data_IF_280156267128
#
_entry.id   IF_280156267128
#
_cell.length_a   1.000
_cell.length_b   1.000
_cell.length_c   1.000
_cell.angle_alpha   90.00
_cell.angle_beta   90.00
_cell.angle_gamma   90.00
#
_symmetry.space_group_name_H-M   'P 1'
#
loop_
_entity.id
_entity.type
_entity.pdbx_description
1 polymer ?
#
# COMPACT_ATOMS: atom_id res chain seq x y z
N UNK A 1 -13.86 0.92 -25.93
CA UNK A 1 -14.59 1.18 -24.52
C UNK A 1 -14.17 2.60 -24.24
N UNK A 2 -15.59 3.16 -24.45
CA UNK A 2 -15.51 4.69 -24.21
C UNK A 2 -16.75 4.76 -23.33
N UNK A 3 -17.24 4.20 -22.50
CA UNK A 3 -18.21 3.82 -21.55
C UNK A 3 -17.25 5.30 -20.55
N UNK A 4 -18.36 6.73 -20.25
CA UNK A 4 -18.04 7.60 -18.85
C UNK A 4 -19.27 7.49 -18.29
N UNK A 5 -18.97 7.99 -16.99
CA UNK A 5 -17.41 8.30 -16.34
C UNK A 5 -17.75 7.04 -15.53
N UNK A 6 -16.55 6.92 -15.48
CA UNK A 6 -15.32 5.66 -14.53
C UNK A 6 -15.13 5.96 -13.12
N UNK A 7 -15.43 4.94 -12.39
CA UNK A 7 -14.78 4.91 -11.13
C UNK A 7 -13.34 3.94 -11.51
N UNK A 8 -12.24 4.53 -11.32
CA UNK A 8 -10.83 3.53 -11.36
C UNK A 8 -10.39 3.40 -9.53
N UNK A 9 -10.27 2.18 -9.04
CA UNK A 9 -10.27 2.08 -7.85
C UNK A 9 -9.05 1.27 -8.40
N UNK A 10 -7.37 1.27 -7.31
CA UNK A 10 -6.24 -0.08 -7.56
C UNK A 10 -5.70 0.27 -5.76
N UNK A 11 -5.19 -0.94 -5.82
CA UNK A 11 -4.23 -0.67 -4.57
C UNK A 11 -2.49 -1.32 -5.28
N UNK A 12 -1.91 -0.81 -4.54
CA UNK A 12 -0.35 -0.78 -4.99
C UNK A 12 0.89 -1.30 -3.85
N UNK A 13 0.33 -1.18 -2.57
CA UNK A 13 0.95 -1.64 -1.55
C UNK A 13 0.24 -2.55 -1.02
N UNK A 14 1.26 -3.24 0.33
CA UNK A 14 0.63 -4.63 1.20
C UNK A 14 -0.74 -4.00 2.15
N UNK A 15 -0.29 -2.63 2.72
CA UNK A 15 -1.19 -2.25 3.51
C UNK A 15 -2.45 -1.25 2.96
N UNK A 16 -3.95 -1.59 3.89
CA UNK A 16 -5.18 -1.28 3.47
C UNK A 16 -4.87 0.47 3.12
N UNK A 17 -4.33 1.15 3.25
CA UNK A 17 -4.24 2.53 2.80
C UNK A 17 -3.51 2.80 1.51
N UNK A 18 -2.84 1.79 1.27
CA UNK A 18 -2.14 1.60 -0.18
C UNK A 18 -2.79 1.62 -1.26
N UNK A 19 -3.67 2.43 -1.20
CA UNK A 19 -4.47 2.45 -2.58
C UNK A 19 -4.82 3.93 -2.78
N UNK A 20 -5.62 3.69 -3.97
CA UNK A 20 -6.63 5.32 -4.79
C UNK A 20 -7.26 5.39 -5.57
N UNK A 21 -8.39 6.19 -5.64
CA UNK A 21 -9.46 6.31 -6.30
C UNK A 21 -9.22 7.51 -7.27
N UNK A 22 -9.68 6.74 -8.90
CA UNK A 22 -9.50 8.24 -9.63
C UNK A 22 -10.99 7.79 -10.05
N UNK A 23 -11.93 9.12 -10.32
CA UNK A 23 -12.83 9.46 -11.14
C UNK A 23 -12.53 10.28 -12.49
N UNK A 24 -13.20 9.19 -13.65
CA UNK A 24 -12.84 9.71 -15.11
C UNK A 24 -14.45 10.22 -15.17
N UNK A 25 -14.33 11.52 -15.75
CA UNK A 25 -15.51 11.64 -16.48
C UNK A 25 -15.20 12.06 -18.36
N UNK A 26 -15.97 11.94 -19.27
CA UNK A 26 -15.56 12.55 -20.87
C UNK A 26 -14.29 13.92 -20.66
N UNK A 27 -14.52 15.13 -19.66
CA UNK A 27 -14.43 15.93 -19.75
C UNK A 27 -13.35 16.46 -18.71
N UNK A 28 -13.55 16.38 -17.10
CA UNK A 28 -12.67 16.01 -16.05
C UNK A 28 -12.57 14.79 -15.25
N UNK A 29 -11.23 14.93 -14.76
CA UNK A 29 -10.77 14.31 -13.78
C UNK A 29 -10.54 13.88 -12.65
N UNK A 30 -10.42 13.42 -11.48
CA UNK A 30 -10.17 14.12 -10.07
C UNK A 30 -9.61 12.34 -9.91
N UNK A 31 -8.41 12.50 -8.40
CA UNK A 31 -8.05 10.96 -8.23
C UNK A 31 -6.95 11.85 -6.75
N UNK A 32 -7.36 10.92 -5.74
CA UNK A 32 -6.51 11.07 -4.61
C UNK A 32 -6.27 9.65 -3.95
N UNK A 33 -4.78 9.77 -3.41
CA UNK A 33 -4.35 8.36 -3.09
C UNK A 33 -5.08 8.41 -1.69
N UNK A 34 -5.06 7.00 -0.87
CA UNK A 34 -5.50 7.44 0.32
C UNK A 34 -4.48 7.18 1.75
N UNK A 35 -3.45 7.08 0.64
CA UNK A 35 -2.08 7.02 1.81
C UNK A 35 -0.93 7.76 0.79
N UNK A 36 -0.17 8.68 1.22
CA UNK A 36 0.91 8.73 0.07
C UNK A 36 1.81 7.67 -0.18
N UNK A 37 2.81 8.10 -1.41
CA UNK A 37 3.50 6.47 -1.72
C UNK A 37 4.43 7.38 -0.40
N UNK A 38 5.70 6.30 -0.50
CA UNK A 38 6.79 6.50 0.45
C UNK A 38 8.01 7.30 -0.37
N UNK A 39 7.60 8.41 -1.83
CA UNK A 39 8.04 9.03 -2.34
C UNK A 39 8.13 10.17 -2.28
N UNK A 40 9.37 11.09 -2.55
CA UNK A 40 8.89 12.70 -2.42
C UNK A 40 8.54 13.41 -3.32
N UNK A 41 8.05 12.60 -4.46
CA UNK A 41 8.02 13.41 -5.88
C UNK A 41 6.14 12.76 -6.10
N UNK A 42 5.40 11.84 -5.65
CA UNK A 42 4.19 10.99 -5.44
C UNK A 42 3.26 12.35 -5.61
N UNK A 43 2.11 12.21 -6.29
CA UNK A 43 1.05 13.60 -6.26
C UNK A 43 -0.47 12.37 -5.64
N UNK A 44 -0.29 13.22 -4.23
CA UNK A 44 -1.92 12.45 -3.27
C UNK A 44 -2.98 13.03 -4.00
N UNK A 45 -3.09 14.17 -4.27
CA UNK A 45 -4.53 14.52 -5.11
C UNK A 45 -4.06 15.25 -6.28
N UNK A 46 -5.28 14.88 -7.59
CA UNK A 46 -5.14 16.06 -8.40
C UNK A 46 -6.49 15.58 -9.20
N UNK A 47 -6.54 16.51 -10.22
CA UNK A 47 -7.58 16.68 -11.22
C UNK A 47 -6.79 16.86 -12.63
N UNK A 48 -7.64 16.35 -13.38
CA UNK A 48 -7.34 17.35 -15.08
C UNK A 48 -8.29 17.63 -15.56
N UNK A 49 -8.37 18.80 -16.32
CA UNK A 49 -9.31 19.60 -17.11
C UNK A 49 -9.09 19.80 -18.50
N UNK A 50 -9.71 19.97 -19.64
CA UNK A 50 -9.85 19.03 -20.77
C UNK A 50 -8.57 20.32 -21.38
N UNK A 51 -8.20 19.85 -22.30
CA UNK A 51 -7.06 20.53 -23.23
C UNK A 51 -6.20 19.95 -24.30
N UNK A 52 -5.51 20.29 -24.63
CA UNK A 52 -5.22 19.76 -26.19
C UNK A 52 -3.66 19.12 -25.80
N UNK A 53 -3.18 18.09 -25.94
CA UNK A 53 -2.21 16.93 -25.35
C UNK A 53 -1.13 17.66 -26.02
N UNK A 54 -0.96 18.25 -27.10
CA UNK A 54 0.60 19.23 -26.84
C UNK A 54 1.13 20.01 -26.11
N UNK A 55 0.11 20.69 -25.61
CA UNK A 55 0.35 22.38 -25.03
C UNK A 55 0.98 21.92 -24.01
N UNK A 56 0.93 20.74 -23.35
CA UNK A 56 1.91 20.74 -22.12
C UNK A 56 1.06 21.31 -20.92
N UNK A 57 -0.54 21.14 -20.70
CA UNK A 57 -0.63 21.86 -19.54
C UNK A 57 -0.33 21.87 -18.07
N UNK A 58 -0.54 22.53 -17.20
CA UNK A 58 -0.26 22.15 -15.52
C UNK A 58 -1.24 21.56 -15.60
N UNK A 59 -0.99 20.34 -14.89
CA UNK A 59 -2.36 19.34 -13.59
C UNK A 59 -2.50 20.35 -12.90
N UNK A 60 -4.11 20.26 -12.02
CA UNK A 60 -4.08 20.71 -10.55
C UNK A 60 -3.53 19.14 -9.37
N UNK A 61 -2.60 19.38 -9.05
CA UNK A 61 -1.43 18.86 -7.94
C UNK A 61 -1.47 18.89 -6.60
N UNK A 62 -1.82 18.72 -5.38
CA UNK A 62 -1.05 18.95 -4.19
C UNK A 62 0.17 18.64 -3.97
N UNK A 63 0.67 19.90 -3.33
CA UNK A 63 2.59 19.87 -3.55
C UNK A 63 2.41 20.20 -2.18
N UNK A 64 3.16 19.67 -1.21
CA UNK A 64 4.00 20.24 -0.08
C UNK A 64 4.72 20.67 -0.14
N UNK A 65 5.38 21.85 0.41
CA UNK A 65 6.48 23.25 -0.11
C UNK A 65 6.92 23.14 1.36
N UNK A 66 8.12 23.38 1.79
CA UNK A 66 9.09 23.84 2.97
C UNK A 66 10.43 24.50 2.24
N UNK A 67 10.44 24.79 0.88
CA UNK A 67 11.37 25.79 0.17
C UNK A 67 11.05 26.28 -0.66
N UNK A 68 10.02 26.51 -0.55
CA UNK A 68 9.43 28.08 -1.49
C UNK A 68 9.58 27.80 -2.86
N UNK A 69 9.65 26.40 -2.97
CA UNK A 69 9.74 25.62 -5.08
C UNK A 69 8.27 25.06 -4.87
N UNK A 70 7.20 25.58 -5.13
CA UNK A 70 5.68 24.80 -5.68
C UNK A 70 5.61 23.98 -6.86
N UNK A 71 6.85 24.68 -7.29
CA UNK A 71 7.04 24.31 -8.77
C UNK A 71 8.01 23.02 -9.20
N UNK A 72 8.62 22.74 -8.48
CA UNK A 72 9.86 22.18 -8.60
C UNK A 72 11.16 22.51 -9.10
N UNK A 73 11.57 23.85 -9.43
CA UNK A 73 12.04 24.10 -9.99
C UNK A 73 13.79 23.99 -9.61
N UNK A 74 14.30 23.85 -8.04
CA UNK A 74 14.95 23.78 -7.27
C UNK A 74 15.68 22.34 -7.35
N UNK A 75 16.62 21.93 -8.04
CA UNK A 75 17.02 20.61 -8.18
C UNK A 75 18.21 20.49 -7.14
N UNK A 76 18.06 19.39 -6.53
CA UNK A 76 19.24 18.80 -5.97
C UNK A 76 19.42 18.02 -6.10
N UNK A 77 21.16 17.57 -6.18
CA UNK A 77 21.72 16.20 -6.28
C UNK A 77 21.09 14.96 -5.41
N UNK A 78 20.83 13.69 -5.51
CA UNK A 78 20.07 12.78 -4.29
C UNK A 78 21.86 11.69 -4.49
N UNK A 79 22.51 12.15 -4.62
CA UNK A 79 23.71 11.41 -4.76
C UNK A 79 23.87 10.30 -5.94
N UNK A 80 23.08 10.01 -6.67
CA UNK A 80 23.22 9.15 -7.42
C UNK A 80 22.56 9.84 -8.63
N UNK A 81 23.46 10.12 -9.75
CA UNK A 81 23.81 10.61 -11.16
C UNK A 81 22.62 11.39 -11.35
N UNK A 82 21.69 11.88 -10.80
CA UNK A 82 20.27 12.43 -11.50
C UNK A 82 19.88 13.86 -9.92
N UNK A 83 19.90 15.04 -10.70
CA UNK A 83 19.49 16.02 -9.64
C UNK A 83 17.83 15.40 -9.82
N UNK A 84 17.28 16.04 -8.25
CA UNK A 84 15.99 16.05 -8.23
C UNK A 84 15.38 16.78 -7.39
N UNK A 85 13.90 17.56 -8.10
CA UNK A 85 13.54 18.58 -7.29
C UNK A 85 12.55 17.88 -6.05
N UNK A 86 12.85 17.89 -5.24
CA UNK A 86 11.82 17.59 -3.65
C UNK A 86 11.39 18.10 -2.90
N UNK A 87 9.83 17.66 -2.83
CA UNK A 87 8.75 18.10 -2.17
C UNK A 87 8.83 17.46 -0.56
N UNK A 88 8.41 18.05 0.56
CA UNK A 88 8.00 17.27 1.77
C UNK A 88 7.62 16.08 1.51
N UNK A 89 7.21 15.32 2.66
CA UNK A 89 6.74 14.01 3.21
C UNK A 89 5.38 13.78 3.98
N UNK A 90 4.61 15.18 4.06
CA UNK A 90 4.20 14.72 5.41
C UNK A 90 3.09 13.61 5.17
N UNK A 91 2.57 13.53 6.76
CA UNK A 91 1.57 12.63 6.37
C UNK A 91 0.24 12.55 5.55
N UNK A 92 -0.21 11.68 4.81
CA UNK A 92 -0.99 12.19 3.69
C UNK A 92 -1.98 11.15 4.16
N UNK A 93 -3.28 11.66 4.20
CA UNK A 93 -4.92 10.96 4.31
C UNK A 93 -5.61 11.13 3.40
N UNK A 94 -5.91 10.46 2.58
CA UNK A 94 -6.83 10.43 1.38
C UNK A 94 -8.73 9.82 1.18
N UNK A 95 -9.20 10.24 1.03
CA UNK A 95 -10.83 9.71 0.22
C UNK A 95 -11.69 10.25 -0.41
N UNK A 96 -12.40 9.26 -1.05
CA UNK A 96 -13.12 9.84 -2.15
C UNK A 96 -13.92 9.17 -2.69
N UNK A 97 -15.27 9.50 -2.84
CA UNK A 97 -16.55 9.07 -3.24
C UNK A 97 -16.66 9.81 -4.65
N UNK A 98 -16.37 9.25 -5.80
CA UNK A 98 -16.63 9.62 -7.28
C UNK A 98 -16.62 11.04 -7.72
N UNK A 99 -17.18 11.90 -7.31
CA UNK A 99 -16.73 13.72 -8.02
C UNK A 99 -16.10 14.19 -6.62
N UNK A 100 -16.28 13.88 -5.32
CA UNK A 100 -15.39 14.38 -4.50
C UNK A 100 -14.63 13.47 -3.51
N UNK A 101 -13.24 14.50 -3.68
CA UNK A 101 -12.25 13.86 -2.85
C UNK A 101 -11.35 14.95 -1.74
N UNK A 102 -11.38 14.28 -0.47
CA UNK A 102 -11.02 14.83 0.84
C UNK A 102 -9.63 14.52 1.21
N UNK A 103 -8.91 15.77 1.44
CA UNK A 103 -7.41 15.21 1.12
C UNK A 103 -6.59 15.48 2.61
N UNK A 104 -6.20 15.42 3.67
CA UNK A 104 -5.19 15.79 4.86
C UNK A 104 -4.22 15.49 4.92
N UNK A 105 -3.30 16.70 4.98
CA UNK A 105 -1.68 16.97 5.31
C UNK A 105 -1.48 17.25 6.52
N UNK A 106 -0.80 16.50 7.59
CA UNK A 106 -0.20 16.67 8.27
C UNK A 106 1.49 16.70 8.49
N UNK A 107 2.06 17.99 9.06
CA UNK A 107 3.07 18.17 8.66
C UNK A 107 3.69 17.84 9.92
N UNK A 108 4.75 16.61 10.54
CA UNK A 108 5.09 16.34 11.68
C UNK A 108 6.83 16.91 11.64
N UNK A 109 7.47 17.02 12.74
CA UNK A 109 8.73 17.45 13.27
C UNK A 109 9.39 16.74 12.31
N UNK A 110 9.61 15.73 11.85
CA UNK A 110 10.03 14.31 11.53
C UNK A 110 10.30 15.02 9.83
N UNK A 111 8.76 15.31 9.56
CA UNK A 111 8.88 15.64 8.13
C UNK A 111 9.55 17.14 7.42
N UNK A 112 9.83 17.57 8.50
CA UNK A 112 10.29 19.27 8.40
C UNK A 112 12.22 19.79 8.26
N UNK A 113 12.69 18.38 8.55
CA UNK A 113 14.42 18.33 8.53
C UNK A 113 14.72 18.60 7.39
N UNK A 114 14.00 18.82 6.36
CA UNK A 114 14.75 18.96 4.85
C UNK A 114 13.83 20.67 4.57
N UNK A 115 13.27 21.61 5.12
CA UNK A 115 12.49 22.29 4.83
C UNK A 115 13.21 23.75 5.01
N UNK A 116 14.06 24.37 3.83
CA UNK A 116 14.75 25.93 4.58
C UNK A 116 14.20 26.82 3.80
N UNK A 117 12.94 26.70 3.63
CA UNK A 117 12.05 27.96 3.84
C UNK A 117 10.83 27.70 4.30
N UNK A 118 10.08 29.05 3.82
CA UNK A 118 8.60 28.92 4.49
C UNK A 118 7.35 27.80 3.74
N UNK A 119 6.65 26.89 5.49
CA UNK A 119 6.11 25.58 4.99
C UNK A 119 4.95 26.52 4.34
N UNK A 120 4.53 25.61 3.31
CA UNK A 120 3.24 25.72 2.35
C UNK A 120 2.26 24.46 1.94
N UNK A 121 1.49 24.53 1.79
CA UNK A 121 0.56 23.51 1.04
C UNK A 121 0.19 24.09 -0.25
N UNK A 122 0.24 23.62 -1.21
CA UNK A 122 -0.20 24.34 -2.35
C UNK A 122 -1.19 22.95 -3.21
N UNK A 123 -2.43 23.75 -3.91
CA UNK A 123 -2.69 23.05 -5.47
C UNK A 123 -2.51 23.91 -6.38
N UNK A 124 -1.52 23.39 -7.04
CA UNK A 124 -1.15 24.15 -8.57
C UNK A 124 -2.17 23.76 -9.10
N UNK A 125 -2.45 24.86 -10.37
CA UNK A 125 -3.30 24.31 -11.57
C UNK A 125 -3.26 25.59 -12.50
N UNK A 126 -3.51 25.25 -13.85
CA UNK A 126 -2.98 26.07 -15.00
C UNK A 126 -3.57 27.61 -15.21
N UNK A 127 -3.09 28.46 -15.19
CA UNK A 127 -3.26 29.84 -15.16
C UNK A 127 -4.39 30.07 -15.95
N UNK A 128 -4.43 29.52 -17.56
CA UNK A 128 -5.46 29.73 -18.37
C UNK A 128 -6.38 29.14 -18.23
N UNK A 129 -7.23 29.65 -17.82
CA UNK A 129 -9.05 29.02 -17.74
C UNK A 129 -10.09 29.84 -18.53
N UNK A 130 -10.85 29.37 -18.88
CA UNK A 130 -12.26 30.28 -18.82
C UNK A 130 -12.98 31.02 -17.97
N UNK A 131 -12.73 30.39 -16.88
CA UNK A 131 -12.55 31.63 -15.63
C UNK A 131 -12.13 30.95 -14.48
N UNK A 132 -12.23 31.76 -13.17
CA UNK A 132 -11.58 31.36 -12.10
C UNK A 132 -12.84 32.09 -11.00
N UNK A 133 -13.37 31.56 -9.97
CA UNK A 133 -14.06 32.28 -8.83
C UNK A 133 -13.83 32.25 -7.72
N UNK A 134 -13.81 33.08 -6.91
CA UNK A 134 -13.69 33.39 -5.52
C UNK A 134 -15.02 33.00 -4.86
N UNK A 135 -15.70 32.43 -4.53
CA UNK A 135 -17.28 32.59 -3.68
C UNK A 135 -18.07 32.53 -5.14
N UNK A 136 -18.81 34.15 -5.85
CA UNK A 136 -19.59 34.34 -6.48
C UNK A 136 -18.66 34.85 -7.14
N UNK A 137 -17.67 35.65 -6.85
CA UNK A 137 -16.84 36.85 -7.40
C UNK A 137 -15.67 35.86 -8.72
N UNK A 138 -16.16 36.31 -9.67
CA UNK A 138 -14.86 36.60 -10.62
C UNK A 138 -13.75 36.72 -10.57
N UNK A 139 -13.06 36.13 -10.65
CA UNK A 139 -11.22 37.03 -10.31
C UNK A 139 -10.35 36.78 -11.65
N UNK A 140 -9.39 37.40 -11.90
CA UNK A 140 -8.26 37.32 -13.01
C UNK A 140 -7.07 36.70 -11.67
N UNK A 141 -6.74 35.95 -12.36
CA UNK A 141 -5.22 34.86 -11.68
C UNK A 141 -3.82 35.79 -12.24
N UNK A 142 -3.96 36.06 -13.47
CA UNK A 142 -2.94 36.34 -13.87
C UNK A 142 -2.45 37.92 -13.21
N UNK A 143 -0.99 37.40 -12.94
CA UNK A 143 0.05 38.33 -12.30
C UNK A 143 -0.36 39.05 -10.71
N UNK A 144 -1.29 38.15 -9.91
CA UNK A 144 -1.94 38.95 -9.19
C UNK A 144 -2.17 37.59 -7.96
N UNK A 145 -2.45 38.25 -6.77
CA UNK A 145 -2.57 37.08 -5.52
C UNK A 145 -3.92 38.22 -5.08
N UNK A 146 -4.62 36.67 -4.74
CA UNK A 146 -5.98 36.94 -4.15
C UNK A 146 -6.29 36.81 -2.90
N UNK A 147 -6.39 37.18 -1.99
CA UNK A 147 -7.34 36.32 -0.52
C UNK A 147 -8.74 35.50 -0.71
N UNK A 148 -8.25 34.24 -0.04
CA UNK A 148 -9.35 33.50 -0.40
C UNK A 148 -9.90 33.37 1.00
N UNK A 149 -10.89 34.03 1.84
CA UNK A 149 -11.78 34.20 2.80
C UNK A 149 -11.85 32.77 3.61
N UNK A 150 -11.78 32.46 4.65
CA UNK A 150 -12.18 31.34 5.26
C UNK A 150 -13.51 30.84 4.95
N UNK A 151 -13.83 29.68 4.62
CA UNK A 151 -14.67 28.70 4.34
C UNK A 151 -15.08 29.29 2.91
N UNK A 152 -14.92 30.24 2.12
CA UNK A 152 -15.27 30.12 0.62
C UNK A 152 -14.53 28.99 -0.39
N UNK A 153 -15.35 29.42 -1.75
CA UNK A 153 -14.97 28.01 -2.18
C UNK A 153 -14.37 28.80 -3.43
N UNK A 154 -13.01 28.11 -3.94
CA UNK A 154 -12.51 28.22 -5.01
C UNK A 154 -12.79 27.80 -6.35
N UNK A 155 -13.58 28.27 -7.22
CA UNK A 155 -13.32 27.32 -8.48
C UNK A 155 -13.00 27.68 -10.14
N UNK A 156 -12.27 26.50 -10.47
CA UNK A 156 -12.01 26.35 -11.51
C UNK A 156 -12.98 26.03 -12.76
N UNK A 157 -13.25 26.54 -13.79
CA UNK A 157 -13.55 26.32 -15.21
C UNK A 157 -13.53 26.29 -16.92
N UNK A 158 -13.23 25.22 -17.41
CA UNK A 158 -13.52 25.16 -18.70
C UNK A 158 -14.19 24.30 -19.25
N UNK A 159 -14.88 24.74 -20.40
CA UNK A 159 -15.83 24.05 -21.07
C UNK A 159 -16.87 23.72 -19.78
N UNK A 160 -16.98 22.59 -20.45
CA UNK A 160 -18.51 21.91 -19.86
C UNK A 160 -17.90 21.21 -18.19
N UNK A 161 -16.41 21.26 -18.19
CA UNK A 161 -15.68 21.27 -16.80
C UNK A 161 -15.78 22.02 -15.55
N UNK A 162 -15.39 21.77 -14.77
CA UNK A 162 -15.15 22.47 -13.26
C UNK A 162 -14.84 21.73 -12.01
N UNK A 163 -13.70 22.57 -11.45
CA UNK A 163 -13.67 21.57 -10.49
C UNK A 163 -13.62 22.77 -8.92
N UNK A 164 -14.45 22.53 -8.09
CA UNK A 164 -14.72 23.52 -6.95
C UNK A 164 -13.69 22.75 -5.73
N UNK A 165 -12.91 23.69 -4.88
CA UNK A 165 -12.35 23.86 -4.02
C UNK A 165 -12.43 24.16 -2.80
N UNK A 166 -12.46 23.31 -1.49
CA UNK A 166 -12.45 24.37 -0.73
C UNK A 166 -11.56 24.05 0.43
N UNK A 167 -11.13 24.34 1.49
CA UNK A 167 -9.98 24.23 2.59
C UNK A 167 -10.62 24.39 3.94
N UNK A 168 -11.72 23.26 4.28
CA UNK A 168 -12.21 23.28 5.81
C UNK A 168 -11.02 23.28 6.84
N UNK A 169 -10.25 23.09 6.46
CA UNK A 169 -9.01 22.88 8.11
C UNK A 169 -7.87 23.78 7.57
N UNK A 170 -7.35 24.40 8.39
CA UNK A 170 -5.56 24.91 8.15
C UNK A 170 -5.19 25.37 9.58
N UNK A 171 -3.92 24.73 9.59
CA UNK A 171 -3.46 24.89 11.52
C UNK A 171 -1.34 25.47 10.91
N UNK A 172 -0.90 26.25 11.50
CA UNK A 172 0.42 26.86 11.65
C UNK A 172 1.20 25.89 12.89
N UNK A 173 2.26 26.24 13.40
CA UNK A 173 2.97 25.22 14.68
C UNK A 173 2.78 26.10 15.31
N UNK A 174 1.95 27.57 15.16
CA UNK A 174 1.73 28.45 16.31
C UNK A 174 -0.11 27.20 16.98
N UNK A 175 -0.23 26.91 16.35
CA UNK A 175 -1.97 26.38 16.49
C UNK A 175 -2.90 27.11 15.45
N UNK A 176 -2.49 28.44 15.02
CA UNK A 176 -3.12 28.97 14.83
C UNK A 176 -3.85 28.81 13.14
N UNK A 177 -5.18 29.53 12.35
CA UNK A 177 -5.51 28.99 11.62
C UNK A 177 -4.79 29.94 10.70
N UNK A 178 -4.38 29.68 9.38
CA UNK A 178 -3.77 29.89 8.30
C UNK A 178 -4.53 30.77 6.93
N UNK A 179 -3.55 31.59 6.48
CA UNK A 179 -4.27 32.27 5.39
C UNK A 179 -4.19 31.47 4.26
N UNK A 180 -5.16 31.58 3.52
CA UNK A 180 -5.54 30.95 1.75
C UNK A 180 -5.68 32.05 1.01
N UNK A 181 -4.88 31.98 -0.30
CA UNK A 181 -4.68 32.80 -1.17
C UNK A 181 -4.42 32.24 -2.73
N UNK A 182 -4.82 33.02 -3.64
CA UNK A 182 -4.70 31.96 -5.33
C UNK A 182 -3.53 33.34 -5.60
N UNK A 183 -2.78 32.42 -6.13
CA UNK A 183 -0.90 32.99 -6.84
C UNK A 183 -0.83 33.07 -7.78
N UNK A 184 -0.55 33.82 -8.73
CA UNK A 184 0.34 33.81 -9.92
C UNK A 184 2.16 34.29 -9.97
N UNK A 185 2.64 33.21 -9.27
CA UNK A 185 4.12 33.78 -9.49
C UNK A 185 4.79 34.32 -10.35
N UNK A 186 4.07 34.46 -11.46
CA UNK A 186 4.42 34.77 -13.20
C UNK A 186 5.51 34.42 -13.92
N UNK A 187 5.39 32.55 -13.71
CA UNK A 187 6.09 31.91 -13.97
C UNK A 187 6.13 31.49 -15.52
N UNK A 188 6.95 30.86 -16.17
CA UNK A 188 6.66 30.62 -18.15
C UNK A 188 5.86 29.51 -18.46
N UNK A 189 5.52 28.96 -17.21
CA UNK A 189 5.06 27.27 -17.39
C UNK A 189 3.41 27.27 -17.04
N UNK A 190 2.62 28.73 -17.27
CA UNK A 190 1.25 29.14 -17.13
C UNK A 190 0.69 28.21 -16.19
N UNK A 191 1.32 28.38 -14.75
CA UNK A 191 0.71 27.77 -13.61
C UNK A 191 0.17 28.42 -12.52
N UNK A 192 -0.65 28.54 -11.78
CA UNK A 192 -0.72 29.52 -10.40
C UNK A 192 -1.40 28.85 -9.59
N UNK A 193 -1.20 28.71 -8.44
CA UNK A 193 -1.56 27.93 -7.17
C UNK A 193 -2.59 28.80 -6.08
N UNK A 194 -3.47 27.83 -5.86
CA UNK A 194 -3.85 28.06 -4.31
C UNK A 194 -3.53 27.59 -2.80
N UNK A 195 -3.09 28.38 -2.61
CA UNK A 195 -1.57 28.04 -1.22
C UNK A 195 -2.48 28.56 -0.03
N UNK A 196 -1.55 27.52 1.11
CA UNK A 196 -1.95 27.87 2.41
C UNK A 196 -0.70 27.86 2.72
N UNK A 197 -0.04 29.42 3.57
CA UNK A 197 1.03 29.61 4.10
C UNK A 197 0.94 29.06 5.57
N UNK A 198 1.61 28.06 5.71
CA UNK A 198 1.56 27.82 7.63
C UNK A 198 3.00 28.71 8.00
N UNK A 199 2.10 29.08 9.39
CA UNK A 199 2.95 29.85 9.97
C UNK A 199 4.30 28.73 10.75
N UNK A 200 5.47 29.01 10.30
CA UNK A 200 6.90 28.20 10.85
C UNK A 200 7.22 28.88 11.96
N UNK A 201 7.27 27.80 13.26
CA UNK A 201 8.50 28.46 14.44
C UNK A 201 9.81 27.98 14.60
N UNK A 202 10.57 28.35 14.41
CA UNK A 202 11.83 27.89 14.51
C UNK A 202 12.25 27.38 16.38
N UNK A 203 13.07 26.08 15.68
CA UNK A 203 13.24 25.18 16.67
C UNK A 203 13.98 25.57 18.29
N UNK A 204 14.51 26.94 17.94
CA UNK A 204 15.35 27.65 19.40
C UNK A 204 14.32 28.47 19.94
N UNK A 205 13.40 28.20 20.03
CA UNK A 205 12.28 28.71 20.97
C UNK A 205 11.53 27.83 21.96
N UNK A 206 11.67 27.80 22.87
CA UNK A 206 11.09 26.92 24.49
C UNK A 206 9.73 26.68 24.03
N UNK A 207 8.90 27.12 23.20
CA UNK A 207 7.41 26.93 23.31
C UNK A 207 7.19 25.39 22.17
N UNK A 208 5.71 24.85 23.21
CA UNK A 208 5.65 23.70 22.27
C UNK A 208 4.96 23.71 20.80
N UNK A 209 5.59 23.18 19.94
CA UNK A 209 5.41 22.79 18.24
C UNK A 209 4.16 21.92 18.52
N UNK A 210 3.01 22.25 17.33
CA UNK A 210 1.83 21.53 17.31
C UNK A 210 1.86 21.28 15.77
N UNK A 211 1.76 20.05 15.35
CA UNK A 211 2.04 20.14 13.91
C UNK A 211 0.92 20.58 12.82
N UNK A 212 1.81 21.46 11.84
CA UNK A 212 1.54 21.93 11.31
C UNK A 212 -0.02 21.26 10.30
N UNK A 213 -0.88 21.91 9.41
CA UNK A 213 -1.75 21.28 8.49
C UNK A 213 -2.42 21.52 7.41
N UNK A 214 -3.38 20.74 6.51
CA UNK A 214 -4.62 21.81 5.91
C UNK A 214 -5.36 20.36 5.21
N UNK A 215 -6.55 20.53 5.09
CA UNK A 215 -7.46 20.18 4.46
C UNK A 215 -7.77 20.40 3.19
N UNK A 216 -7.38 19.69 1.85
CA UNK A 216 -8.21 20.30 0.83
C UNK A 216 -9.35 18.80 0.37
N UNK A 217 -10.67 19.65 0.34
CA UNK A 217 -11.88 19.49 -0.18
C UNK A 217 -11.98 19.73 -1.70
N UNK A 218 -12.33 18.39 -2.99
CA UNK A 218 -12.63 19.25 -4.31
C UNK A 218 -13.75 18.47 -4.86
N UNK A 219 -14.57 19.24 -5.54
CA UNK A 219 -15.59 18.54 -6.18
C UNK A 219 -15.23 18.90 -7.64
N UNK A 220 -15.45 17.65 -8.44
CA UNK A 220 -15.60 17.30 -9.88
C UNK A 220 -17.30 17.77 -10.65
N UNK A 221 -17.08 18.90 -11.57
CA UNK A 221 -18.29 18.82 -12.04
C UNK A 221 -18.02 18.47 -13.79
N UNK A 222 -18.90 17.72 -14.06
CA UNK A 222 -19.01 17.15 -16.13
C UNK A 222 -20.02 17.34 -16.44
N UNK A 223 -19.96 17.95 -17.67
CA UNK A 223 -21.25 18.14 -18.15
C UNK A 223 -22.10 19.47 -18.38
N UNK A 224 -21.02 19.84 -18.14
CA UNK A 224 -21.89 20.96 -17.40
C UNK A 224 -22.14 22.36 -18.87
N UNK A 225 -23.29 22.33 -18.84
CA UNK A 225 -23.71 23.09 -20.10
C UNK A 225 -23.80 24.41 -20.73
N UNK A 226 -23.94 25.12 -19.30
CA UNK A 226 -24.36 26.37 -19.45
C UNK A 226 -23.50 27.54 -18.51
N UNK A 227 -23.68 28.62 -18.47
CA UNK A 227 -23.34 29.49 -17.06
C UNK A 227 -24.54 29.34 -15.96
N UNK A 228 -26.05 28.68 -16.06
CA UNK A 228 -27.02 28.42 -15.36
C UNK A 228 -26.46 27.55 -14.35
N UNK A 229 -26.01 26.11 -15.50
CA UNK A 229 -25.54 24.95 -14.87
C UNK A 229 -24.62 24.76 -13.68
N UNK A 230 -23.53 26.01 -14.29
CA UNK A 230 -22.12 26.53 -13.49
C UNK A 230 -22.68 27.26 -12.11
N UNK A 231 -23.63 27.94 -12.48
CA UNK A 231 -23.73 28.32 -11.13
C UNK A 231 -24.58 27.52 -10.17
N UNK A 232 -25.25 26.49 -10.67
CA UNK A 232 -25.61 25.70 -9.74
C UNK A 232 -25.11 24.53 -9.02
N UNK A 233 -23.75 24.62 -9.68
CA UNK A 233 -22.77 23.80 -9.04
C UNK A 233 -21.98 24.27 -8.55
N UNK A 234 -21.89 25.59 -8.51
CA UNK A 234 -21.27 26.86 -7.14
C UNK A 234 -22.02 27.00 -6.00
N UNK A 235 -23.16 27.03 -6.59
CA UNK A 235 -23.59 27.32 -5.04
C UNK A 235 -24.04 26.06 -4.50
N UNK A 236 -24.27 24.69 -5.02
CA UNK A 236 -24.53 23.35 -4.30
C UNK A 236 -23.11 23.07 -3.43
N UNK A 237 -22.12 23.35 -4.24
CA UNK A 237 -21.12 22.92 -3.20
C UNK A 237 -20.94 24.10 -2.38
N UNK A 238 -20.77 25.20 -2.11
CA UNK A 238 -20.38 26.21 -1.49
C UNK A 238 -21.53 25.72 -0.44
N UNK A 239 -22.59 25.87 -0.21
CA UNK A 239 -23.78 25.35 0.52
C UNK A 239 -23.51 23.87 1.23
N UNK A 240 -22.76 23.07 0.76
CA UNK A 240 -22.39 21.32 1.17
C UNK A 240 -21.60 21.81 2.84
N UNK A 241 -22.04 20.88 3.19
CA UNK A 241 -21.76 20.95 4.76
C UNK A 241 -20.39 20.44 5.06
N UNK A 242 -19.43 21.36 6.08
CA UNK A 242 -18.32 20.67 6.25
C UNK A 242 -17.67 20.97 7.74
N UNK A 243 -17.25 20.02 8.49
CA UNK A 243 -17.75 19.38 10.03
C UNK A 243 -16.40 19.21 10.55
N UNK A 244 -15.76 19.97 11.10
CA UNK A 244 -13.92 20.17 11.50
C UNK A 244 -14.01 20.04 13.04
N UNK A 245 -13.28 19.04 13.60
CA UNK A 245 -12.70 18.85 14.91
C UNK A 245 -11.50 18.40 14.94
N UNK A 246 -10.66 19.41 15.43
CA UNK A 246 -9.29 19.35 14.75
C UNK A 246 -8.44 20.00 16.51
N UNK A 247 -7.50 18.82 16.91
CA UNK A 247 -6.93 19.42 18.47
C UNK A 247 -5.07 18.97 17.69
N UNK A 248 -4.01 19.36 19.25
CA UNK A 248 -2.96 18.72 17.99
C UNK A 248 -2.74 17.58 18.13
N UNK A 249 -3.01 16.53 18.74
CA UNK A 249 -3.69 15.53 19.30
C UNK A 249 -4.38 14.26 18.54
N UNK A 250 -5.17 15.20 17.86
CA UNK A 250 -6.63 14.48 16.76
C UNK A 250 -6.77 15.26 15.64
N UNK A 251 -7.27 14.49 14.81
CA UNK A 251 -7.71 15.33 13.65
C UNK A 251 -9.46 14.79 13.26
N UNK A 252 -10.47 15.13 12.97
CA UNK A 252 -11.82 14.48 12.53
C UNK A 252 -12.17 15.77 11.51
N UNK A 253 -12.57 15.49 10.24
CA UNK A 253 -12.57 16.10 8.94
C UNK A 253 -13.97 15.46 8.48
N UNK A 254 -15.42 15.75 8.32
CA UNK A 254 -16.10 15.64 7.87
C UNK A 254 -17.04 16.19 6.65
N UNK A 255 -17.18 15.76 5.53
CA UNK A 255 -17.22 17.06 4.18
C UNK A 255 -18.78 15.81 3.98
N UNK A 256 -19.86 16.95 3.15
CA UNK A 256 -20.69 16.32 2.28
C UNK A 256 -20.83 16.27 1.02
N UNK A 257 -20.18 14.90 0.57
CA UNK A 257 -19.87 14.43 -0.74
C UNK A 257 -21.20 14.64 -1.65
N UNK A 258 -21.26 14.76 -2.94
CA UNK A 258 -22.44 15.03 -3.94
C UNK A 258 -23.22 13.63 -3.80
N UNK A 259 -22.73 12.62 -3.14
CA UNK A 259 -23.46 10.75 -3.23
C UNK A 259 -23.53 10.30 -2.08
N UNK A 260 -22.21 10.48 -1.25
CA UNK A 260 -22.33 10.44 0.46
C UNK A 260 -21.82 11.28 0.91
N UNK A 261 -21.76 11.02 2.40
CA UNK A 261 -20.34 12.17 3.33
C UNK A 261 -19.32 11.25 3.19
N UNK A 262 -17.88 12.42 3.09
CA UNK A 262 -16.68 12.01 3.36
C UNK A 262 -16.06 12.21 4.97
N UNK A 263 -15.31 11.43 4.80
CA UNK A 263 -14.28 11.31 5.89
C UNK A 263 -13.44 10.85 6.38
N UNK A 264 -12.49 11.98 7.06
CA UNK A 264 -11.00 11.11 7.65
C UNK A 264 -10.83 11.66 9.36
N UNK A 265 -10.51 10.78 9.80
CA UNK A 265 -9.65 10.46 11.35
C UNK A 265 -8.86 10.36 11.62
N UNK A 266 -8.04 10.89 12.05
CA UNK A 266 -6.49 10.55 12.71
C UNK A 266 -6.06 10.93 14.04
N UNK A 267 -5.43 10.69 14.38
CA UNK A 267 -4.63 10.68 16.02
C UNK A 267 -2.74 11.26 15.80
N UNK A 268 -2.21 11.88 16.63
CA UNK A 268 -0.94 12.17 16.65
C UNK A 268 -0.19 10.77 17.41
N UNK A 269 0.94 10.13 16.84
CA UNK A 269 1.95 11.06 16.27
C UNK A 269 1.73 11.20 14.72
N UNK A 270 0.26 10.73 14.17
CA UNK A 270 0.16 10.57 12.50
C UNK A 270 0.82 9.69 11.63
N UNK A 271 1.53 8.62 12.13
CA UNK A 271 2.14 7.28 11.85
C UNK A 271 1.55 6.46 11.33
N UNK A 272 -0.05 6.00 12.00
CA UNK A 272 -0.83 4.83 11.22
C UNK A 272 -1.60 5.29 10.00
N UNK A 273 -2.40 4.89 9.49
CA UNK A 273 -3.22 4.86 8.52
C UNK A 273 -4.51 5.86 9.24
N UNK A 274 -5.48 6.43 8.57
CA UNK A 274 -6.20 6.84 9.21
C UNK A 274 -7.64 6.27 9.05
N UNK A 275 -8.63 6.60 9.91
CA UNK A 275 -9.67 6.12 9.83
C UNK A 275 -10.59 6.62 8.65
N UNK A 276 -11.58 6.49 7.68
CA UNK A 276 -11.73 6.85 6.58
C UNK A 276 -13.36 6.55 6.18
N UNK A 277 -13.71 7.29 5.56
CA UNK A 277 -15.38 7.06 5.01
C UNK A 277 -15.17 7.62 3.88
N UNK A 278 -15.66 6.38 2.63
CA UNK A 278 -15.39 5.44 2.33
C UNK A 278 -14.45 4.91 2.98
N UNK A 279 -14.62 3.51 3.16
CA UNK A 279 -12.97 2.76 3.40
C UNK A 279 -12.24 2.69 2.33
N UNK A 280 -10.72 2.70 2.34
CA UNK A 280 -10.03 2.26 1.16
C UNK A 280 -10.20 1.15 0.35
N UNK A 281 -10.38 1.56 -1.06
CA UNK A 281 -10.73 0.37 -1.72
C UNK A 281 -9.72 -1.03 -1.92
N UNK A 282 -10.11 -2.33 -1.85
CA UNK A 282 -9.71 -3.35 -1.71
C UNK A 282 -9.29 -4.33 -3.27
N UNK A 283 -9.90 -3.74 -3.90
CA UNK A 283 -9.42 -4.29 -5.68
C UNK A 283 -8.27 -4.06 -6.13
N UNK A 284 -7.37 -5.11 -6.76
CA UNK A 284 -5.72 -4.94 -7.48
C UNK A 284 -6.47 -4.20 -8.04
N UNK A 285 -6.88 -3.99 -9.18
CA UNK A 285 -7.59 -3.40 -10.60
C UNK A 285 -9.04 -3.38 -10.18
N UNK A 286 -9.82 -2.00 -9.88
CA UNK A 286 -10.78 -1.80 -10.18
C UNK A 286 -11.84 -0.91 -11.11
N UNK A 287 -13.28 -1.73 -11.81
CA UNK A 287 -13.40 -0.31 -12.57
C UNK A 287 -14.97 -0.74 -12.58
N UNK A 288 -15.84 0.16 -12.06
CA UNK A 288 -16.63 0.68 -11.85
C UNK A 288 -17.16 -0.71 -10.78
N UNK A 289 -16.78 -0.67 -9.74
CA UNK A 289 -16.73 -1.81 -8.60
C UNK A 289 -16.85 -3.02 -8.88
N UNK A 290 -15.94 -3.43 -10.24
CA UNK A 290 -15.45 -5.09 -11.07
C UNK A 290 -14.16 -4.56 -10.49
N UNK A 291 -13.72 -5.79 -9.73
CA UNK A 291 -12.24 -5.92 -9.66
C UNK A 291 -11.57 -6.94 -10.86
N UNK A 292 -11.35 -6.18 -11.72
CA UNK A 292 -10.68 -6.63 -13.02
C UNK A 292 -9.29 -7.03 -12.91
N UNK A 293 -8.71 -6.71 -11.97
CA UNK A 293 -7.41 -6.60 -11.76
C UNK A 293 -6.83 -8.51 -11.27
N UNK A 294 -8.10 -8.52 -10.31
CA UNK A 294 -8.47 -10.38 -9.72
C UNK A 294 -8.41 -10.95 -10.81
N UNK A 295 -9.42 -10.73 -11.46
CA UNK A 295 -9.68 -11.76 -12.61
C UNK A 295 -8.80 -11.72 -13.53
N UNK A 296 -7.71 -10.76 -14.34
CA UNK A 296 -6.30 -11.21 -14.94
C UNK A 296 -5.55 -12.20 -14.50
N UNK A 297 -5.18 -11.17 -13.10
CA UNK A 297 -4.55 -11.83 -12.24
C UNK A 297 -4.53 -13.24 -11.46
N UNK A 298 -5.88 -13.79 -11.73
CA UNK A 298 -6.29 -15.49 -11.59
C UNK A 298 -5.85 -16.52 -12.70
N UNK A 299 -5.71 -15.39 -14.23
CA UNK A 299 -5.25 -16.37 -15.54
C UNK A 299 -3.86 -16.57 -15.33
N UNK A 300 -3.01 -16.12 -15.09
CA UNK A 300 -1.83 -16.25 -15.19
C UNK A 300 -0.99 -17.55 -14.48
N UNK A 301 -0.34 -17.70 -15.35
CA UNK A 301 0.23 -19.38 -14.13
C UNK A 301 1.07 -18.93 -13.43
N UNK A 302 1.56 -18.29 -13.11
CA UNK A 302 2.37 -17.79 -11.94
C UNK A 302 1.88 -18.15 -10.80
N UNK A 303 0.60 -17.21 -10.49
CA UNK A 303 -0.36 -16.90 -9.42
C UNK A 303 -0.91 -18.41 -9.55
N UNK A 304 -1.54 -19.01 -10.60
CA UNK A 304 -2.09 -20.23 -10.51
C UNK A 304 -1.24 -21.11 -9.14
N UNK A 305 -0.03 -21.55 -10.00
CA UNK A 305 0.79 -22.10 -9.45
C UNK A 305 0.82 -21.44 -8.09
N UNK A 306 1.84 -20.21 -7.61
CA UNK A 306 1.56 -19.40 -6.15
C UNK A 306 0.43 -20.11 -5.66
N UNK A 307 -1.15 -20.23 -5.78
CA UNK A 307 -2.28 -20.43 -5.37
C UNK A 307 -2.08 -21.97 -4.66
N UNK A 308 -1.82 -22.54 -6.02
CA UNK A 308 -2.11 -23.92 -6.04
C UNK A 308 -0.57 -24.29 -4.95
N UNK A 309 -0.17 -24.22 -4.90
CA UNK A 309 1.06 -24.48 -3.47
C UNK A 309 0.39 -24.16 -2.21
N UNK A 310 -0.46 -22.51 -2.28
CA UNK A 310 -0.44 -22.30 -0.77
C UNK A 310 -1.98 -23.07 -0.24
N UNK A 311 -2.30 -23.85 -1.14
CA UNK A 311 -3.96 -24.36 -0.65
C UNK A 311 -3.74 -25.34 0.20
N UNK A 312 -4.43 -25.29 1.43
CA UNK A 312 -4.63 -25.93 2.62
C UNK A 312 -4.61 -27.43 1.99
N UNK A 313 -3.94 -28.69 2.13
CA UNK A 313 -3.81 -30.03 1.85
C UNK A 313 -4.74 -30.44 2.90
N UNK A 314 -5.26 -31.85 2.67
CA UNK A 314 -6.06 -32.38 3.83
C UNK A 314 -4.82 -33.18 4.51
N UNK A 315 -5.24 -32.49 5.56
CA UNK A 315 -4.18 -33.48 6.95
C UNK A 315 -4.39 -34.61 6.77
N UNK A 316 -2.69 -35.43 7.05
CA UNK A 316 -1.92 -36.46 7.01
C UNK A 316 -2.59 -37.04 7.99
N UNK A 317 -3.49 -38.44 8.04
CA UNK A 317 -3.89 -39.30 9.04
C UNK A 317 -2.81 -40.28 9.29
N UNK A 318 -1.82 -39.47 10.51
CA UNK A 318 -0.76 -40.43 11.52
C UNK A 318 -1.49 -41.81 11.68
N UNK A 319 -1.37 -42.89 11.39
CA UNK A 319 -1.42 -44.59 11.69
C UNK A 319 -0.64 -44.44 12.83
N UNK A 320 -1.41 -45.24 14.26
CA UNK A 320 -0.72 -45.11 15.66
C UNK A 320 -0.01 -46.64 15.64
N UNK A 321 -0.18 -47.59 14.68
CA UNK A 321 0.26 -48.75 14.54
C UNK A 321 1.45 -49.19 13.23
N UNK A 322 1.69 -48.53 12.75
CA UNK A 322 2.73 -48.58 11.82
C UNK A 322 2.68 -47.08 10.73
N UNK A 323 4.01 -47.82 9.95
CA UNK A 323 4.76 -46.45 9.77
C UNK A 323 3.55 -45.28 8.78
N UNK A 324 3.36 -44.00 8.43
CA UNK A 324 2.25 -43.45 7.88
C UNK A 324 3.72 -42.50 6.63
N UNK A 325 3.17 -42.67 5.73
CA UNK A 325 3.64 -41.81 4.31
C UNK A 325 3.17 -40.86 3.75
N UNK A 326 4.04 -40.24 3.71
CA UNK A 326 3.05 -38.73 2.48
C UNK A 326 3.98 -37.92 1.80
N UNK A 327 3.46 -37.30 1.00
CA UNK A 327 4.40 -36.45 -0.35
C UNK A 327 4.64 -35.13 0.53
N UNK A 328 5.99 -34.55 -0.07
CA UNK A 328 5.94 -33.38 0.54
C UNK A 328 5.88 -32.11 -0.22
N UNK A 329 5.26 -32.50 -1.59
CA UNK A 329 4.92 -31.54 -2.80
C UNK A 329 3.41 -31.25 -1.88
N UNK A 330 2.80 -32.21 -1.25
CA UNK A 330 1.49 -31.93 -0.79
C UNK A 330 1.23 -30.64 0.31
N UNK A 331 2.47 -30.27 0.49
CA UNK A 331 2.76 -29.16 1.67
C UNK A 331 1.53 -27.59 0.97
N UNK A 332 1.26 -27.09 2.30
CA UNK A 332 0.93 -25.99 2.07
C UNK A 332 2.20 -25.16 2.05
N UNK A 333 2.83 -25.01 1.01
CA UNK A 333 3.70 -24.37 0.55
C UNK A 333 3.47 -22.39 0.65
N UNK A 334 4.50 -21.66 0.53
CA UNK A 334 4.97 -20.32 0.05
C UNK A 334 6.41 -20.12 -0.45
N UNK A 335 6.48 -19.15 -1.64
CA UNK A 335 8.02 -18.75 -2.00
C UNK A 335 8.59 -18.59 -0.98
N UNK A 336 10.13 -19.46 -1.35
CA UNK A 336 10.54 -20.10 -2.56
C UNK A 336 10.55 -21.45 -2.85
N UNK A 337 9.84 -22.19 -1.99
CA UNK A 337 9.20 -23.06 -2.30
C UNK A 337 8.90 -23.20 -3.83
N UNK A 338 9.23 -24.68 -4.04
CA UNK A 338 8.90 -25.01 -5.83
C UNK A 338 8.96 -26.34 -5.90
N UNK A 339 7.37 -27.04 -6.57
CA UNK A 339 7.26 -28.42 -7.17
C UNK A 339 8.05 -28.88 -8.30
N UNK A 340 9.40 -29.69 -7.97
CA UNK A 340 9.83 -30.18 -9.06
C UNK A 340 8.98 -31.35 -9.94
N UNK A 341 9.64 -31.96 -11.00
CA UNK A 341 9.28 -33.31 -11.53
C UNK A 341 11.22 -34.21 -11.49
N UNK A 342 10.68 -34.94 -11.01
CA UNK A 342 11.63 -36.41 -11.13
C UNK A 342 11.49 -38.05 -11.13
N UNK A 343 11.10 -38.70 -12.65
CA UNK A 343 10.84 -39.80 -12.58
C UNK A 343 11.24 -41.01 -11.37
N UNK A 344 12.31 -40.62 -10.56
CA UNK A 344 12.62 -41.57 -9.68
C UNK A 344 11.74 -40.91 -7.75
N UNK A 345 11.62 -40.02 -8.19
CA UNK A 345 10.33 -39.34 -6.85
C UNK A 345 9.50 -40.44 -6.85
N UNK A 346 8.73 -40.59 -5.47
CA UNK A 346 7.35 -41.18 -5.18
C UNK A 346 6.54 -39.77 -5.84
N UNK A 347 5.94 -40.28 -6.94
CA UNK A 347 4.39 -39.82 -7.41
C UNK A 347 5.29 -39.07 -8.83
N UNK A 348 6.55 -38.63 -8.89
CA UNK A 348 7.18 -38.12 -10.00
C UNK A 348 7.47 -36.69 -9.76
N UNK A 349 7.54 -36.48 -8.54
CA UNK A 349 7.24 -35.28 -8.15
C UNK A 349 7.93 -34.81 -6.48
N UNK A 350 8.54 -33.66 -6.49
CA UNK A 350 9.38 -33.24 -5.21
C UNK A 350 9.13 -32.06 -4.81
N UNK A 351 9.38 -31.23 -3.57
CA UNK A 351 9.11 -30.40 -3.50
C UNK A 351 11.13 -29.51 -3.08
N UNK A 352 11.09 -28.53 -3.54
CA UNK A 352 12.76 -27.67 -3.32
C UNK A 352 12.54 -26.42 -3.60
N UNK A 353 13.65 -26.11 -3.38
CA UNK A 353 14.12 -24.27 -3.67
C UNK A 353 14.60 -24.17 -4.64
N UNK A 354 14.58 -23.87 -5.77
CA UNK A 354 15.53 -23.30 -6.59
C UNK A 354 16.49 -22.50 -6.45
N UNK A 355 17.72 -22.69 -7.32
CA UNK A 355 18.81 -21.74 -7.31
C UNK A 355 18.30 -20.98 -8.32
N UNK A 356 18.41 -19.46 -7.87
CA UNK A 356 18.42 -18.14 -8.81
C UNK A 356 19.74 -17.56 -8.71
N UNK A 357 20.44 -17.51 -10.26
CA UNK A 357 21.14 -16.92 -10.63
C UNK A 357 22.45 -16.69 -9.70
N UNK A 358 22.86 -17.11 -9.25
CA UNK A 358 23.80 -17.02 -8.17
C UNK A 358 23.38 -16.17 -7.01
N UNK A 359 22.23 -15.65 -6.38
CA UNK A 359 22.15 -15.27 -5.11
C UNK A 359 21.24 -16.66 -4.08
N UNK A 360 22.15 -16.52 -3.11
CA UNK A 360 21.69 -17.52 -2.49
C UNK A 360 20.10 -16.96 -1.93
N UNK A 361 19.10 -17.95 -2.21
CA UNK A 361 17.76 -17.17 -1.44
C UNK A 361 17.47 -18.14 0.06
N UNK A 362 18.38 -17.13 0.68
CA UNK A 362 18.09 -17.96 2.26
C UNK A 362 16.64 -17.29 2.49
N UNK A 363 15.93 -17.77 2.70
CA UNK A 363 15.08 -17.73 4.10
C UNK A 363 13.85 -16.85 3.96
N UNK A 364 12.89 -16.78 3.49
CA UNK A 364 11.46 -16.56 3.28
C UNK A 364 9.98 -17.34 3.42
N UNK A 365 10.38 -18.23 2.87
CA UNK A 365 9.51 -19.33 3.12
C UNK A 365 8.92 -20.29 3.72
N UNK A 366 8.29 -21.18 3.85
CA UNK A 366 7.66 -22.34 4.52
C UNK A 366 7.22 -23.29 3.66
N UNK A 367 7.15 -24.53 4.00
CA UNK A 367 6.23 -25.90 3.42
C UNK A 367 5.67 -26.61 4.71
N UNK A 368 4.18 -26.67 5.18
CA UNK A 368 3.32 -26.49 6.36
C UNK A 368 2.92 -28.03 6.05
N UNK A 369 2.58 -28.96 6.91
CA UNK A 369 1.94 -30.40 6.83
C UNK A 369 1.39 -30.58 8.11
N UNK A 370 -0.39 -30.49 7.66
CA UNK A 370 -1.42 -30.72 9.22
C UNK A 370 -1.27 -32.30 9.15
N UNK A 371 -0.84 -32.43 9.93
CA UNK A 371 -0.70 -33.88 10.68
C UNK A 371 -2.49 -34.32 11.95
N UNK A 372 -2.67 -35.23 11.41
CA UNK A 372 -3.92 -35.85 12.37
C UNK A 372 -3.64 -37.22 13.16
N UNK A 373 -3.25 -37.05 14.55
CA UNK A 373 -2.40 -38.20 14.97
C UNK A 373 -3.96 -38.68 15.65
N UNK A 374 -3.26 -40.00 14.70
CA UNK A 374 -4.56 -41.11 15.92
C UNK A 374 -4.38 -41.52 17.44
N UNK A 375 -2.88 -41.32 18.01
CA UNK A 375 -3.12 -41.78 19.11
C UNK A 375 -1.47 -41.01 19.76
N UNK A 376 -1.63 -40.47 20.84
CA UNK A 376 -0.59 -39.89 21.60
C UNK A 376 0.48 -41.15 21.89
N UNK A 377 2.05 -40.15 21.16
CA UNK A 377 3.46 -40.91 22.42
C UNK A 377 4.01 -40.72 21.48
N UNK A 378 5.60 -41.46 21.25
CA UNK A 378 6.60 -41.60 20.69
C UNK A 378 6.72 -42.03 19.31
N UNK A 379 7.46 -40.87 18.19
CA UNK A 379 7.04 -41.00 16.78
C UNK A 379 9.12 -40.67 16.29
N UNK A 380 8.93 -41.76 15.53
CA UNK A 380 10.58 -41.15 14.68
C UNK A 380 10.07 -40.49 13.29
N UNK A 381 10.90 -39.59 13.26
CA UNK A 381 10.39 -39.23 11.77
C UNK A 381 11.66 -39.02 10.94
N UNK A 382 11.43 -39.13 9.70
CA UNK A 382 12.12 -39.31 8.46
C UNK A 382 11.57 -38.75 7.46
N UNK A 383 12.36 -38.03 6.73
CA UNK A 383 12.13 -37.69 4.81
C UNK A 383 13.01 -38.42 3.97
N UNK A 384 12.82 -38.45 2.62
CA UNK A 384 13.20 -38.87 1.29
C UNK A 384 13.64 -38.10 0.58
N UNK A 385 15.02 -37.66 0.67
CA UNK A 385 16.06 -36.56 -0.07
C UNK A 385 17.03 -36.90 -0.67
N UNK A 386 16.98 -36.08 -1.53
CA UNK A 386 17.93 -35.49 -2.78
C UNK A 386 19.02 -34.18 -2.59
N UNK A 387 20.24 -34.59 -1.77
CA UNK A 387 20.89 -33.44 -1.75
C UNK A 387 22.68 -33.21 -2.05
N UNK A 388 22.42 -32.60 -3.33
CA UNK A 388 23.41 -33.32 -4.39
C UNK A 388 24.75 -32.69 -4.30
N UNK A 389 25.15 -31.60 -3.29
CA UNK A 389 26.40 -30.96 -2.65
C UNK A 389 26.38 -30.91 -1.28
N UNK A 390 27.55 -30.54 -0.67
CA UNK A 390 27.66 -30.49 0.53
C UNK A 390 26.71 -28.96 0.58
N UNK A 391 27.09 -28.13 -0.43
CA UNK A 391 25.89 -26.79 -0.22
C UNK A 391 24.52 -26.74 -0.14
N UNK A 392 24.01 -27.46 -0.85
CA UNK A 392 22.47 -28.61 -0.67
C UNK A 392 22.15 -29.91 0.06
N UNK A 393 22.51 -29.15 1.70
CA UNK A 393 22.46 -30.42 2.40
C UNK A 393 21.97 -30.39 3.78
N UNK A 394 20.82 -29.82 3.36
CA UNK A 394 20.21 -29.20 4.53
C UNK A 394 18.67 -28.13 4.68
N UNK A 395 17.77 -28.41 5.68
CA UNK A 395 16.64 -27.60 5.76
C UNK A 395 16.64 -27.86 7.59
N UNK A 396 15.50 -26.45 7.58
CA UNK A 396 15.35 -25.96 8.82
C UNK A 396 13.66 -26.83 9.24
N UNK A 397 13.49 -27.47 10.58
CA UNK A 397 12.69 -28.23 10.51
C UNK A 397 11.77 -28.04 12.03
N UNK A 398 10.64 -28.04 11.96
CA UNK A 398 10.09 -27.52 13.63
C UNK A 398 8.74 -28.65 13.37
N UNK A 399 8.06 -28.86 14.86
CA UNK A 399 6.60 -29.66 14.65
C UNK A 399 5.91 -28.85 15.64
N UNK A 400 4.92 -28.69 15.70
CA UNK A 400 3.71 -27.56 16.99
C UNK A 400 2.23 -28.14 17.33
N UNK A 401 2.03 -28.54 18.09
CA UNK A 401 0.65 -28.99 18.22
C UNK A 401 -0.04 -27.28 18.35
N UNK A 402 -1.15 -28.26 18.43
CA UNK A 402 -2.64 -26.72 17.47
C UNK A 402 -2.71 -25.59 18.73
N UNK A 403 -2.31 -26.00 19.42
CA UNK A 403 -2.51 -24.73 20.64
C UNK A 403 -0.84 -23.89 19.75
N UNK A 404 -0.12 -24.25 19.44
CA UNK A 404 1.34 -23.33 18.70
C UNK A 404 2.33 -23.29 19.56
N UNK A 405 1.89 -24.55 20.88
CA UNK A 405 3.17 -25.19 21.50
C UNK A 405 4.50 -26.05 20.79
N UNK A 406 5.55 -25.94 20.82
CA UNK A 406 6.77 -26.82 20.47
C UNK A 406 6.80 -27.91 20.74
N UNK A 407 6.49 -28.87 19.59
CA UNK A 407 6.68 -30.56 20.10
C UNK A 407 8.02 -30.87 19.75
N UNK A 408 8.18 -30.11 18.79
CA UNK A 408 9.84 -30.44 17.82
C UNK A 408 10.35 -28.38 17.80
N UNK A 409 11.24 -28.06 18.59
CA UNK A 409 11.87 -26.67 18.35
C UNK A 409 12.39 -26.77 16.46
N UNK A 410 12.56 -25.45 16.22
CA UNK A 410 13.29 -25.36 15.35
C UNK A 410 15.03 -26.20 15.25
N UNK A 411 14.52 -26.68 14.52
CA UNK A 411 15.70 -27.91 14.25
C UNK A 411 16.95 -27.70 12.64
N UNK A 412 18.18 -27.15 13.17
CA UNK A 412 19.03 -27.85 11.40
C UNK A 412 19.12 -29.38 11.65
N UNK A 413 18.44 -29.31 10.10
CA UNK A 413 18.29 -31.23 9.78
C UNK A 413 19.28 -30.98 8.80
N UNK A 414 20.89 -31.66 8.65
CA UNK A 414 21.80 -31.81 7.71
C UNK A 414 21.59 -32.74 7.56
N UNK A 415 20.61 -33.54 6.80
CA UNK A 415 21.15 -35.36 6.33
C UNK A 415 22.27 -35.55 5.59
N UNK A 416 22.60 -34.80 5.29
CA UNK A 416 24.28 -35.48 4.35
C UNK A 416 24.18 -35.39 3.14
N UNK A 417 24.79 -35.78 2.07
CA UNK A 417 25.41 -35.99 0.61
C UNK A 417 24.56 -36.86 -0.14
N UNK A 418 23.23 -37.23 -0.73
CA UNK A 418 22.63 -37.87 -1.48
C UNK A 418 22.72 -37.63 -2.91
N UNK A 419 23.42 -37.99 -4.18
CA UNK A 419 22.59 -37.91 -5.53
C UNK A 419 21.29 -39.04 -6.24
N UNK A 420 21.17 -39.55 -4.91
CA UNK A 420 19.91 -40.44 -5.16
C UNK A 420 18.75 -40.66 -3.93
N UNK A 421 17.39 -40.52 -4.05
CA UNK A 421 16.62 -40.56 -3.32
C UNK A 421 16.82 -41.65 -2.26
N UNK A 422 16.93 -40.42 -0.82
CA UNK A 422 17.80 -41.59 0.41
C UNK A 422 16.61 -41.51 1.39
N UNK A 423 16.24 -42.30 2.08
CA UNK A 423 15.63 -42.42 3.64
C UNK A 423 16.47 -41.95 4.80
N UNK A 424 16.30 -40.18 5.13
CA UNK A 424 16.82 -39.81 6.56
C UNK A 424 16.78 -40.12 7.47
N UNK A 425 16.59 -40.23 8.59
CA UNK A 425 16.04 -39.81 9.77
C UNK A 425 16.28 -37.93 9.87
N UNK A 426 15.31 -37.62 10.70
CA UNK A 426 15.54 -36.23 11.21
C UNK A 426 16.51 -36.48 12.56
N UNK A 427 17.38 -35.58 12.43
CA UNK A 427 18.04 -35.93 13.24
C UNK A 427 18.78 -33.81 13.88
N UNK A 428 18.13 -33.90 15.31
CA UNK A 428 19.72 -32.26 16.06
C UNK A 428 20.82 -32.45 15.15
N UNK A 429 21.20 -30.98 14.81
CA UNK A 429 22.80 -31.51 15.15
C UNK A 429 23.45 -31.72 16.14
N UNK A 430 24.52 -32.78 16.12
CA UNK A 430 25.99 -33.09 16.51
C UNK A 430 24.81 -34.48 17.36
N UNK A 431 23.78 -34.74 17.14
CA UNK A 431 23.00 -35.91 17.78
C UNK A 431 23.47 -37.19 17.09
N UNK A 432 23.49 -38.41 17.49
CA UNK A 432 23.65 -39.80 16.89
C UNK A 432 22.10 -40.37 16.19
N UNK A 433 21.35 -40.49 17.39
CA UNK A 433 20.39 -40.88 17.68
C UNK A 433 19.29 -39.94 16.56
N UNK A 434 18.19 -41.00 15.85
CA UNK A 434 16.81 -39.74 15.45
C UNK A 434 15.89 -39.46 16.29
N UNK A 435 15.76 -37.80 16.34
CA UNK A 435 14.75 -37.09 17.05
C UNK A 435 13.85 -38.24 17.30
N UNK A 436 13.26 -38.90 18.54
CA UNK A 436 11.79 -39.14 18.76
C UNK A 436 11.08 -37.79 19.41
N UNK A 437 10.00 -37.88 18.91
CA UNK A 437 8.74 -36.99 19.07
C UNK A 437 7.49 -37.39 19.46
N UNK A 438 7.51 -36.97 20.70
CA UNK A 438 6.11 -36.95 21.70
C UNK A 438 5.20 -36.00 21.08
N UNK A 439 4.16 -36.97 20.04
CA UNK A 439 3.07 -36.41 19.80
C UNK A 439 1.83 -36.92 20.21
N UNK A 440 0.92 -35.62 20.53
CA UNK A 440 -0.04 -35.83 21.40
C UNK A 440 -1.35 -36.54 20.19
N UNK A 441 -2.43 -37.14 20.61
CA UNK A 441 -3.32 -37.13 20.02
C UNK A 441 -4.16 -36.27 19.24
N UNK A 442 -4.44 -36.22 17.75
CA UNK A 442 -5.22 -34.48 17.34
C UNK A 442 -4.44 -34.21 16.44
N UNK A 443 -4.35 -33.06 16.20
CA UNK A 443 -3.95 -32.26 15.67
C UNK A 443 -2.57 -31.31 15.62
N UNK A 444 -1.82 -32.01 14.81
CA UNK A 444 0.00 -31.26 14.69
C UNK A 444 0.61 -30.63 13.19
N UNK A 445 1.10 -29.44 13.39
CA UNK A 445 1.59 -29.06 12.09
C UNK A 445 3.18 -29.28 11.89
N UNK A 446 3.71 -30.37 11.37
CA UNK A 446 4.73 -30.29 10.49
C UNK A 446 5.67 -29.01 9.75
N UNK A 447 6.55 -28.25 10.16
CA UNK A 447 7.10 -27.18 9.15
C UNK A 447 8.65 -27.33 8.72
N UNK A 448 8.30 -27.01 7.19
CA UNK A 448 9.65 -27.15 6.70
C UNK A 448 10.25 -26.00 6.32
N UNK A 449 11.36 -25.59 6.23
CA UNK A 449 11.95 -24.30 6.04
C UNK A 449 13.08 -24.49 5.11
N UNK A 450 13.66 -23.56 4.26
CA UNK A 450 15.07 -23.56 3.69
C UNK A 450 15.33 -23.21 4.51
N UNK A 451 17.07 -24.07 3.87
CA UNK A 451 18.02 -22.80 4.59
C UNK A 451 19.13 -22.51 3.41
N UNK A 452 19.23 -23.34 2.50
CA UNK A 452 19.73 -23.64 1.26
C UNK A 452 19.09 -23.57 0.42
N UNK A 453 19.30 -23.21 -1.25
CA UNK A 453 18.86 -23.75 -2.75
C UNK A 453 19.12 -25.04 -2.74
N UNK A 454 18.72 -26.20 -3.90
CA UNK A 454 19.06 -26.99 -3.94
C UNK A 454 18.79 -28.22 -3.51
N UNK A 455 18.56 -28.23 -2.26
CA UNK A 455 17.91 -29.49 -0.96
C UNK A 455 16.71 -29.88 -1.38
N UNK A 456 16.45 -30.96 -1.95
CA UNK A 456 15.33 -31.56 -2.26
C UNK A 456 14.73 -32.54 -1.79
N UNK A 457 13.32 -32.44 -1.22
CA UNK A 457 12.50 -33.74 -0.43
C UNK A 457 11.17 -34.26 -1.05
N UNK A 458 11.64 -35.32 -1.22
CA UNK A 458 10.82 -35.99 -1.79
C UNK A 458 8.95 -36.56 -1.10
N UNK A 459 9.34 -37.04 0.16
CA UNK A 459 8.34 -37.96 1.09
C UNK A 459 9.02 -37.40 2.75
N UNK A 460 8.06 -37.14 3.48
CA UNK A 460 8.28 -37.82 5.05
C UNK A 460 7.21 -39.07 5.91
N UNK A 461 7.99 -39.46 6.61
CA UNK A 461 7.30 -40.71 6.85
C UNK A 461 7.49 -40.39 8.34
N UNK A 462 5.97 -40.78 9.22
CA UNK A 462 6.24 -40.73 10.66
C UNK A 462 6.12 -42.40 11.11
N UNK A 463 6.94 -42.80 12.12
CA UNK A 463 6.98 -44.16 12.64
C UNK A 463 6.97 -44.21 14.19
N UNK A 464 5.67 -45.15 14.81
CA UNK A 464 5.78 -45.13 15.91
C UNK A 464 6.70 -46.05 16.61
N UNK A 465 7.29 -45.23 17.76
CA UNK A 465 8.00 -45.62 18.44
C UNK A 465 8.47 -46.33 19.35
N UNK A 466 8.01 -48.00 19.08
CA UNK A 466 7.57 -48.65 20.57
C UNK A 466 7.00 -50.04 20.40
N UNK A 467 7.84 -51.02 19.91
CA UNK A 467 7.43 -51.90 20.51
C UNK A 467 8.65 -52.63 21.74
#
# INVERSE_FOLDING_TARGET
NTRYPRLVEQTWGATPACARTHWMCPDVTLSTAWSAYHGRMDIALSADLPGPRDARLPRLAFIPDGRGDPYGKLRISDGKVHDKAFHLGPWWAGAQDKADALGVAVYRETDLKDATGPLASHLIFRKRLDGVWVGDTRVAVEGATHSVPAGAAVFLRQGSAAIGIRVPWTRGQDGAACPVALVDDGNAFGAARLTVSHTRRDAAGSLAHVPAGVAFWLRAGSGIADDRAFAAFRRAFSSAEAEVQATPERIAVHVAGATRRLSITAAAPFTSAAQTQPAPPTATLGLDGENIGRRILARSPVIQTYLAMRRPAPPVAVAPEHATVWEAEHACATVPFEIGTDAEASGGAYLWVPEIGGQSSSGGGRASYRLQVGRSGPYLLEGRVLTPTPEDDSFFLSVRAADGSELLPEILWSPGVFTAWTWRAVKAPGQKASAVIELPQGEVTLILRPREPGSKIDQFRATPAGR
#
